data_IF_621613870321
#
_entry.id   IF_621613870321
#
_cell.length_a   1.000
_cell.length_b   1.000
_cell.length_c   1.000
_cell.angle_alpha   90.00
_cell.angle_beta   90.00
_cell.angle_gamma   90.00
#
_symmetry.space_group_name_H-M   'P 1'
#
loop_
_entity.id
_entity.type
_entity.pdbx_description
1 polymer ?
#
# COMPACT_ATOMS: atom_id res chain seq x y z
N UNK A 1 52.73 39.26 23.14
CA UNK A 1 52.77 37.71 23.90
C UNK A 1 51.12 38.36 25.21
N UNK A 2 50.01 37.47 25.11
CA UNK A 2 49.62 36.34 24.52
C UNK A 2 48.60 36.17 23.46
N UNK A 3 48.61 35.07 22.68
CA UNK A 3 47.56 34.57 21.80
C UNK A 3 47.40 33.19 22.87
N UNK A 4 46.26 32.68 23.16
CA UNK A 4 45.28 31.63 22.49
C UNK A 4 43.83 31.44 23.31
N UNK A 5 42.90 31.81 22.64
CA UNK A 5 40.98 31.53 23.25
C UNK A 5 40.51 31.81 21.69
N UNK A 6 41.18 30.26 21.45
CA UNK A 6 40.29 30.24 19.73
C UNK A 6 40.64 28.79 19.44
N UNK A 7 40.13 27.44 20.25
CA UNK A 7 40.16 26.53 19.98
C UNK A 7 39.14 25.53 20.50
N UNK A 8 37.47 26.17 21.15
CA UNK A 8 37.07 25.34 21.78
C UNK A 8 35.39 25.38 21.33
N UNK A 9 35.61 26.15 20.04
CA UNK A 9 33.55 26.65 19.28
C UNK A 9 33.41 25.79 18.26
N UNK A 10 34.52 24.69 17.69
CA UNK A 10 34.31 24.18 16.48
C UNK A 10 34.15 22.56 16.79
N UNK A 11 33.67 22.07 17.74
CA UNK A 11 32.98 20.67 17.70
C UNK A 11 31.70 20.46 18.07
N UNK A 12 30.62 21.83 18.04
CA UNK A 12 28.89 21.47 18.59
C UNK A 12 28.15 21.54 17.07
N UNK A 13 28.48 21.75 15.82
CA UNK A 13 28.15 22.14 15.06
C UNK A 13 27.75 20.81 13.58
N UNK A 14 27.97 19.77 14.06
CA UNK A 14 27.76 18.65 13.49
C UNK A 14 26.43 17.55 13.75
N UNK A 15 25.53 18.32 14.97
CA UNK A 15 24.12 17.50 14.95
C UNK A 15 23.13 18.16 14.65
N UNK A 16 23.02 19.54 13.91
CA UNK A 16 21.77 19.33 13.16
C UNK A 16 21.40 18.85 12.01
N UNK A 17 20.26 18.04 12.63
CA UNK A 17 18.85 17.39 11.81
C UNK A 17 18.70 15.96 11.76
N UNK A 18 19.17 15.06 13.00
CA UNK A 18 18.45 13.72 13.65
C UNK A 18 17.45 14.17 13.87
N UNK A 19 16.03 13.39 13.39
CA UNK A 19 14.99 13.74 13.13
C UNK A 19 14.64 12.63 14.06
N UNK A 20 13.87 13.11 15.22
CA UNK A 20 13.78 12.38 16.43
C UNK A 20 12.81 10.87 15.77
N UNK A 21 13.59 9.77 16.72
CA UNK A 21 13.22 8.56 16.00
C UNK A 21 11.50 8.12 16.18
N UNK A 22 11.05 7.63 14.43
CA UNK A 22 10.09 7.40 14.73
C UNK A 22 9.66 5.81 14.16
N UNK A 23 9.45 5.19 15.61
CA UNK A 23 9.26 3.53 15.16
C UNK A 23 8.17 3.73 14.87
N UNK A 24 8.15 2.24 13.64
CA UNK A 24 6.67 1.95 13.69
C UNK A 24 6.73 0.38 13.68
N UNK A 25 5.96 0.02 13.32
CA UNK A 25 6.00 -1.97 13.04
C UNK A 25 6.29 -2.03 11.57
N UNK A 26 6.90 -2.78 11.27
CA UNK A 26 7.65 -3.21 10.13
C UNK A 26 6.84 -4.67 9.79
N UNK A 27 6.55 -5.06 9.05
CA UNK A 27 6.18 -6.67 9.12
C UNK A 27 7.32 -7.37 7.84
N UNK A 28 7.57 -8.66 8.06
CA UNK A 28 8.89 -9.40 7.12
C UNK A 28 8.19 -10.60 7.05
N UNK A 29 8.64 -11.78 6.35
CA UNK A 29 8.56 -13.11 6.29
C UNK A 29 9.92 -13.74 7.13
N UNK A 30 9.49 -14.77 7.37
CA UNK A 30 10.54 -15.25 8.36
C UNK A 30 10.00 -16.97 8.49
N UNK A 31 10.64 -17.62 8.02
CA UNK A 31 10.28 -19.44 7.51
C UNK A 31 8.87 -19.41 7.42
N UNK A 32 8.17 -18.57 6.35
CA UNK A 32 6.57 -18.63 6.13
C UNK A 32 5.98 -18.09 7.32
N UNK A 33 5.90 -17.41 8.25
CA UNK A 33 5.56 -16.38 9.25
C UNK A 33 5.78 -15.28 8.69
N UNK A 34 4.92 -14.42 9.00
CA UNK A 34 4.77 -12.82 9.27
C UNK A 34 4.75 -12.78 10.61
N UNK A 35 6.61 -12.14 10.84
CA UNK A 35 6.82 -11.25 12.08
C UNK A 35 6.83 -9.64 11.83
N UNK A 36 6.53 -9.24 13.11
CA UNK A 36 6.43 -7.54 13.45
C UNK A 36 7.58 -7.35 14.10
N UNK A 37 8.14 -5.98 13.76
CA UNK A 37 9.51 -5.23 14.58
C UNK A 37 9.09 -3.77 14.53
N UNK A 38 9.51 -3.05 15.52
CA UNK A 38 9.04 -1.86 15.74
C UNK A 38 10.71 -1.17 15.26
N UNK A 39 10.69 -0.58 13.89
CA UNK A 39 11.51 0.11 13.47
C UNK A 39 11.43 1.18 13.01
N UNK A 40 12.79 1.87 13.13
CA UNK A 40 12.53 3.77 12.56
C UNK A 40 12.76 3.36 11.11
N UNK A 41 11.68 3.70 10.40
CA UNK A 41 11.50 3.78 8.81
C UNK A 41 12.42 4.85 8.29
N UNK A 42 12.99 5.89 8.83
CA UNK A 42 13.86 6.51 8.39
C UNK A 42 15.78 5.68 8.00
N UNK A 43 15.86 4.04 8.90
CA UNK A 43 16.80 3.75 8.49
C UNK A 43 17.11 2.24 8.06
N UNK A 44 15.66 1.66 7.69
CA UNK A 44 15.59 0.97 6.65
C UNK A 44 14.73 1.05 5.78
N UNK A 45 15.08 0.29 4.82
CA UNK A 45 14.38 0.00 2.83
C UNK A 45 13.33 -0.89 3.04
N UNK A 46 11.81 -0.90 2.87
CA UNK A 46 10.72 -1.24 2.90
C UNK A 46 9.73 -0.51 1.52
N UNK A 47 8.61 -1.56 1.82
CA UNK A 47 7.48 -2.06 0.91
C UNK A 47 6.19 -1.66 1.50
N UNK A 48 5.90 -0.08 0.87
CA UNK A 48 4.66 0.49 1.68
C UNK A 48 3.15 -0.08 1.04
N UNK A 49 2.14 -1.02 1.40
CA UNK A 49 0.70 -1.32 0.92
C UNK A 49 -0.20 0.10 1.13
N UNK A 50 -0.59 -0.13 0.15
CA UNK A 50 -2.27 0.78 0.23
C UNK A 50 -2.98 -0.15 -0.48
N UNK A 51 -4.37 0.09 0.34
CA UNK A 51 -5.47 -0.94 0.05
C UNK A 51 -6.64 -0.36 0.37
N UNK A 52 -8.11 -0.92 -0.01
CA UNK A 52 -9.01 -0.77 0.66
C UNK A 52 -9.55 -1.67 1.48
N UNK A 53 -10.70 -1.47 2.61
CA UNK A 53 -11.00 -2.21 2.93
C UNK A 53 -11.98 -2.83 3.04
N UNK A 54 -13.18 -2.55 1.83
CA UNK A 54 -14.14 -3.35 1.06
C UNK A 54 -15.20 -3.90 2.36
N UNK A 55 -15.33 -5.18 2.37
CA UNK A 55 -16.53 -6.20 3.15
C UNK A 55 -15.55 -6.63 3.92
N UNK A 56 -15.03 -6.19 4.72
CA UNK A 56 -14.25 -6.75 5.77
C UNK A 56 -14.76 -7.17 6.67
N UNK A 57 -14.01 -8.47 7.54
CA UNK A 57 -14.17 -9.00 8.43
C UNK A 57 -13.29 -9.58 9.09
N UNK A 58 -13.13 -10.11 10.25
CA UNK A 58 -12.67 -10.61 11.43
C UNK A 58 -11.97 -12.16 10.93
N UNK A 59 -10.58 -12.27 10.63
CA UNK A 59 -10.46 -13.80 10.06
C UNK A 59 -9.05 -13.72 10.88
N UNK A 60 -8.79 -15.43 11.06
CA UNK A 60 -6.89 -15.80 11.09
C UNK A 60 -6.73 -16.32 9.73
N UNK A 61 -5.54 -16.29 9.03
CA UNK A 61 -4.79 -16.58 8.57
C UNK A 61 -3.86 -17.38 8.88
N UNK A 62 -3.66 -18.13 7.74
CA UNK A 62 -2.07 -18.94 7.71
C UNK A 62 -0.66 -17.70 7.61
N UNK A 63 -0.08 -18.10 8.18
CA UNK A 63 1.12 -17.62 8.34
C UNK A 63 1.23 -16.00 9.32
N UNK A 64 0.15 -15.66 9.69
CA UNK A 64 -0.39 -15.11 10.72
C UNK A 64 -0.68 -14.77 11.92
N UNK A 65 -0.41 -14.67 12.83
CA UNK A 65 -0.59 -14.63 14.26
C UNK A 65 -1.78 -13.90 14.55
N UNK A 66 -1.57 -13.08 14.38
CA UNK A 66 -3.18 -12.26 14.75
C UNK A 66 -4.30 -12.10 13.79
N UNK A 67 -5.41 -11.90 14.65
CA UNK A 67 -6.63 -11.64 13.81
C UNK A 67 -6.37 -10.97 12.78
N UNK A 68 -6.78 -10.73 11.61
CA UNK A 68 -6.79 -9.81 11.10
C UNK A 68 -8.57 -9.22 10.44
N UNK A 69 -8.62 -7.90 9.97
CA UNK A 69 -9.88 -7.66 9.28
C UNK A 69 -10.16 -7.72 7.83
N UNK A 70 -10.10 -7.82 6.94
CA UNK A 70 -9.89 -8.29 5.67
C UNK A 70 -11.20 -8.81 4.86
N UNK A 71 -11.03 -8.63 3.65
CA UNK A 71 -11.88 -8.96 2.78
C UNK A 71 -11.59 -10.50 2.46
N UNK A 72 -12.75 -11.32 1.82
CA UNK A 72 -12.32 -12.77 1.70
C UNK A 72 -10.87 -13.04 0.19
N UNK A 73 -11.28 -12.13 -0.60
CA UNK A 73 -10.21 -11.72 -1.50
C UNK A 73 -8.61 -11.40 -1.01
N UNK A 74 -8.93 -10.54 -0.30
CA UNK A 74 -8.00 -10.18 0.43
C UNK A 74 -7.07 -10.99 2.04
N UNK A 75 -8.00 -11.70 1.84
CA UNK A 75 -7.40 -12.78 3.02
C UNK A 75 -6.41 -13.96 1.78
N UNK A 76 -7.12 -14.24 0.79
CA UNK A 76 -6.11 -15.00 -0.11
C UNK A 76 -4.85 -14.36 -0.82
N UNK A 77 -5.30 -13.24 -1.12
CA UNK A 77 -3.55 -12.87 -1.16
C UNK A 77 -2.50 -12.83 -0.47
N UNK A 78 -3.00 -12.16 1.30
CA UNK A 78 -2.24 -12.19 2.30
C UNK A 78 -1.94 -13.52 2.77
N UNK A 79 -2.32 -14.56 1.88
CA UNK A 79 -1.73 -15.76 2.72
C UNK A 79 -0.95 -16.89 1.39
N UNK A 80 -1.40 -16.37 -0.46
CA UNK A 80 -0.60 -16.67 -1.32
C UNK A 80 -0.24 -15.94 -2.17
N UNK A 81 -0.02 -14.71 -1.59
CA UNK A 81 0.67 -14.01 -3.24
C UNK A 81 1.58 -13.20 -2.30
N UNK A 82 1.26 -12.18 -1.15
CA UNK A 82 2.27 -11.34 -0.08
C UNK A 82 3.43 -12.00 -0.37
N UNK A 83 3.70 -13.07 0.01
CA UNK A 83 5.20 -13.69 0.87
C UNK A 83 5.97 -13.47 -0.78
N UNK A 84 5.34 -13.81 -2.03
CA UNK A 84 5.94 -14.05 -3.05
C UNK A 84 6.34 -12.62 -3.92
N UNK A 85 5.56 -11.93 -3.31
CA UNK A 85 5.65 -9.93 -3.73
C UNK A 85 6.50 -9.14 -2.97
N UNK A 86 6.80 -9.43 -1.84
CA UNK A 86 7.58 -8.98 -0.65
C UNK A 86 9.08 -9.80 -0.80
N UNK A 87 8.71 -10.95 -0.85
CA UNK A 87 9.82 -11.99 -0.63
C UNK A 87 10.72 -11.83 0.81
N UNK A 88 12.02 -11.54 1.03
CA UNK A 88 12.20 -11.21 2.46
C UNK A 88 12.84 -9.94 2.75
N UNK A 89 12.33 -8.83 2.13
CA UNK A 89 12.24 -7.78 2.36
C UNK A 89 10.96 -6.95 3.70
N UNK A 90 11.34 -6.25 4.42
CA UNK A 90 10.38 -5.64 5.24
C UNK A 90 9.38 -5.17 4.71
N UNK A 91 7.62 -4.67 4.84
CA UNK A 91 7.18 -4.14 4.40
C UNK A 91 5.57 -3.76 5.56
N UNK A 92 5.18 -2.68 4.73
CA UNK A 92 3.97 -2.37 5.95
C UNK A 92 3.07 -2.07 5.36
N UNK A 93 1.75 -2.26 6.24
CA UNK A 93 0.28 -2.75 5.50
C UNK A 93 -0.59 -2.60 6.84
N UNK A 94 -1.20 -1.23 6.65
CA UNK A 94 -2.26 -1.08 7.93
C UNK A 94 -3.01 -2.04 8.78
N UNK A 95 -3.50 -2.93 7.93
CA UNK A 95 -4.32 -4.34 8.24
C UNK A 95 -3.40 -4.82 9.40
N UNK A 96 -1.73 -4.94 8.97
CA UNK A 96 -0.39 -6.08 9.43
C UNK A 96 -0.05 -5.43 10.44
N UNK A 97 0.37 -4.04 10.47
CA UNK A 97 0.99 -3.12 11.05
C UNK A 97 0.50 -2.60 12.34
N UNK A 98 -0.73 -2.37 12.16
CA UNK A 98 -1.22 -1.56 13.36
C UNK A 98 -2.49 -2.27 14.04
N UNK A 99 -2.51 -2.61 15.66
CA UNK A 99 -3.46 -3.00 15.90
C UNK A 99 -4.96 -1.99 15.76
N UNK A 100 -5.17 -2.89 15.33
CA UNK A 100 -7.37 -2.59 14.62
C UNK A 100 -7.81 -2.68 15.86
N UNK A 101 -7.31 -3.25 17.00
CA UNK A 101 -8.42 -3.48 18.45
C UNK A 101 -8.55 -2.06 19.06
N UNK A 102 -7.14 -1.29 19.10
CA UNK A 102 -6.82 -0.13 20.20
C UNK A 102 -6.82 1.14 18.69
N UNK A 103 -8.08 2.02 19.45
CA UNK A 103 -8.49 3.72 18.64
C UNK A 103 -7.20 4.56 18.82
N UNK A 104 -6.05 4.46 20.26
CA UNK A 104 -5.07 5.28 20.02
C UNK A 104 -4.04 4.83 18.88
N UNK A 105 -3.92 3.53 19.08
CA UNK A 105 -2.77 3.06 17.64
C UNK A 105 -3.20 3.68 16.39
N UNK A 106 -4.23 3.77 15.99
CA UNK A 106 -4.54 4.13 14.57
C UNK A 106 -4.61 5.69 14.83
N UNK A 107 -5.15 6.49 15.53
CA UNK A 107 -4.67 7.69 15.50
C UNK A 107 -3.21 7.99 15.60
N UNK A 108 -2.55 7.34 16.43
CA UNK A 108 -1.24 7.90 16.27
C UNK A 108 -0.21 7.60 15.01
N UNK A 109 -0.97 6.76 14.02
CA UNK A 109 -0.07 6.08 12.78
C UNK A 109 -0.95 6.64 11.18
N UNK A 110 -2.10 6.64 11.99
CA UNK A 110 -2.29 8.05 10.85
C UNK A 110 -2.14 9.17 10.33
N UNK A 111 -1.65 9.98 11.35
CA UNK A 111 -1.03 11.11 11.35
C UNK A 111 0.70 10.68 10.89
N UNK A 112 1.10 9.99 10.43
CA UNK A 112 2.43 9.30 10.00
C UNK A 112 2.16 8.92 8.74
N UNK A 113 1.14 8.57 8.31
CA UNK A 113 1.07 7.52 6.57
C UNK A 113 1.50 8.28 5.91
N UNK A 114 1.26 9.36 5.75
CA UNK A 114 2.20 10.30 4.50
C UNK A 114 3.54 9.96 4.11
N UNK A 115 4.58 10.15 5.91
CA UNK A 115 5.62 9.78 5.42
C UNK A 115 6.13 8.59 5.78
N UNK A 116 5.35 7.69 6.45
CA UNK A 116 5.89 5.99 5.67
C UNK A 116 5.66 5.76 4.15
N UNK A 117 4.48 6.46 3.10
CA UNK A 117 4.33 6.46 1.77
C UNK A 117 5.62 7.20 1.14
N UNK A 118 5.86 8.14 1.59
CA UNK A 118 7.37 8.65 0.88
C UNK A 118 8.64 8.36 1.02
N UNK A 119 9.06 7.69 2.32
CA UNK A 119 9.75 6.78 2.62
C UNK A 119 10.10 5.64 2.05
N UNK A 120 9.05 5.06 1.55
CA UNK A 120 8.50 3.93 1.31
C UNK A 120 9.78 3.42 0.23
N UNK A 121 10.48 2.79 -0.52
CA UNK A 121 11.06 2.11 -1.67
C UNK A 121 10.04 2.03 -2.92
N UNK A 122 9.08 1.38 -2.80
CA UNK A 122 7.77 1.42 -3.06
C UNK A 122 6.76 1.24 -3.04
N UNK A 123 5.92 2.47 -3.18
CA UNK A 123 4.21 1.92 -2.77
C UNK A 123 3.67 0.62 -3.80
N UNK A 124 3.14 -0.17 -3.14
CA UNK A 124 2.26 -1.09 -4.12
C UNK A 124 0.30 -1.14 -3.51
N UNK A 125 0.00 -0.63 -4.31
CA UNK A 125 -1.84 -0.60 -4.57
C UNK A 125 -2.40 -1.99 -5.20
N UNK A 126 -3.23 -2.40 -3.71
CA UNK A 126 -3.56 -3.65 -3.75
C UNK A 126 -5.12 -3.61 -4.43
N UNK A 127 -5.91 -3.78 -5.65
CA UNK A 127 -6.47 -3.45 -6.25
C UNK A 127 -7.45 -5.24 -5.51
N UNK A 128 -8.59 -4.45 -4.73
CA UNK A 128 -8.92 -5.20 -4.16
C UNK A 128 -10.89 -5.56 -4.76
N UNK A 129 -11.10 -5.37 -6.43
CA UNK A 129 -12.08 -5.63 -7.08
C UNK A 129 -12.68 -4.43 -7.21
N UNK A 130 -12.58 -3.38 -6.41
CA UNK A 130 -13.22 -2.18 -6.62
C UNK A 130 -12.62 -1.67 -8.25
N UNK A 131 -12.77 -2.47 -8.81
CA UNK A 131 -12.12 -1.79 -10.43
C UNK A 131 -13.01 -1.85 -11.08
N UNK A 132 -12.49 -2.01 -12.81
CA UNK A 132 -13.56 -2.06 -13.78
C UNK A 132 -14.55 -3.05 -13.53
N UNK A 133 -15.66 -2.89 -13.01
CA UNK A 133 -16.51 -4.19 -13.48
C UNK A 133 -16.27 -5.48 -14.27
N UNK A 134 -16.21 -6.73 -13.99
CA UNK A 134 -15.59 -7.47 -14.77
C UNK A 134 -16.83 -7.60 -16.02
N UNK A 135 -18.46 -7.39 -15.96
CA UNK A 135 -19.38 -7.18 -17.53
C UNK A 135 -18.16 -6.01 -18.68
N UNK A 136 -18.05 -4.60 -17.96
CA UNK A 136 -16.96 -3.89 -18.81
C UNK A 136 -16.00 -4.26 -18.99
N UNK A 137 -15.05 -5.40 -18.83
CA UNK A 137 -14.07 -6.32 -19.32
C UNK A 137 -14.42 -6.78 -20.39
N UNK A 138 -14.94 -7.78 -20.20
CA UNK A 138 -15.50 -8.35 -21.20
C UNK A 138 -16.29 -7.88 -21.90
N UNK A 139 -17.37 -6.44 -22.39
CA UNK A 139 -17.88 -5.76 -23.15
C UNK A 139 -16.58 -5.65 -24.33
N UNK A 140 -15.50 -4.92 -23.67
CA UNK A 140 -14.42 -4.47 -24.15
C UNK A 140 -13.94 -5.78 -25.07
N UNK A 141 -13.70 -6.83 -24.52
CA UNK A 141 -13.15 -8.19 -25.35
C UNK A 141 -11.78 -7.94 -26.16
N UNK A 142 -10.98 -9.00 -26.45
CA UNK A 142 -9.62 -9.05 -26.21
C UNK A 142 -9.31 -8.13 -27.25
N UNK A 143 -8.03 -8.04 -27.32
CA UNK A 143 -7.14 -6.38 -28.10
C UNK A 143 -5.71 -7.19 -29.16
N UNK A 144 -6.01 -8.15 -29.51
CA UNK A 144 -4.92 -8.65 -30.79
C UNK A 144 -4.36 -7.94 -31.12
N UNK A 145 -5.56 -7.02 -32.09
CA UNK A 145 -4.77 -5.93 -33.21
C UNK A 145 -5.35 -4.44 -32.80
N UNK A 146 -5.00 -3.43 -33.45
CA UNK A 146 -5.12 -2.34 -33.23
C UNK A 146 -6.95 -2.10 -34.07
N UNK A 147 -7.14 -2.74 -34.85
CA UNK A 147 -8.36 -2.67 -35.16
C UNK A 147 -9.53 -3.12 -34.41
N UNK A 148 -9.21 -4.26 -33.84
CA UNK A 148 -9.58 -5.00 -32.24
C UNK A 148 -9.80 -3.68 -31.21
N UNK A 149 -9.15 -2.83 -30.90
CA UNK A 149 -9.31 -1.96 -30.60
C UNK A 149 -10.31 -0.94 -30.45
N UNK A 150 -10.86 -0.28 -31.90
CA UNK A 150 -11.25 0.41 -31.77
C UNK A 150 -12.93 0.13 -31.92
N UNK A 151 -13.21 -1.57 -31.99
CA UNK A 151 -13.95 -2.35 -31.88
C UNK A 151 -14.90 -2.53 -30.35
N UNK A 152 -13.66 -2.96 -29.63
CA UNK A 152 -13.10 -2.39 -28.31
C UNK A 152 -13.81 -1.72 -27.34
N UNK A 153 -13.71 -0.27 -27.81
CA UNK A 153 -13.85 0.58 -27.08
C UNK A 153 -15.52 1.14 -27.78
N UNK A 154 -15.61 0.61 -28.90
CA UNK A 154 -17.36 0.96 -28.92
C UNK A 154 -18.66 0.11 -28.57
N UNK A 155 -17.89 -1.37 -28.38
CA UNK A 155 -18.69 -1.90 -27.73
C UNK A 155 -18.51 -1.66 -26.26
N UNK A 156 -17.47 -1.30 -25.52
CA UNK A 156 -17.46 -0.83 -24.87
C UNK A 156 -18.54 0.64 -24.26
N UNK A 157 -18.21 1.66 -25.12
CA UNK A 157 -19.33 2.85 -24.59
C UNK A 157 -20.59 2.28 -24.80
N UNK A 158 -21.10 1.34 -25.70
CA UNK A 158 -22.37 0.74 -25.93
C UNK A 158 -22.59 0.42 -24.23
N UNK A 159 -22.15 -0.89 -24.16
CA UNK A 159 -22.02 -1.26 -22.57
C UNK A 159 -22.53 -0.33 -21.66
N UNK A 160 -21.12 0.73 -21.61
CA UNK A 160 -21.49 1.64 -20.79
C UNK A 160 -23.01 2.39 -20.50
N UNK A 161 -23.12 2.73 -21.84
CA UNK A 161 -24.62 3.84 -21.68
C UNK A 161 -26.32 2.83 -21.49
N UNK A 162 -25.93 1.62 -22.26
CA UNK A 162 -26.82 0.25 -21.64
C UNK A 162 -26.85 0.35 -20.17
N UNK A 163 -25.93 -0.46 -19.44
CA UNK A 163 -25.94 -1.33 -18.75
C UNK A 163 -25.46 -0.42 -17.06
N UNK A 164 -24.63 0.55 -17.61
CA UNK A 164 -24.12 1.66 -16.44
C UNK A 164 -24.20 2.93 -16.55
N UNK A 165 -25.74 3.36 -17.27
CA UNK A 165 -25.70 4.44 -16.95
C UNK A 165 -26.48 5.66 -16.26
N UNK A 166 -26.37 5.17 -14.80
CA UNK A 166 -26.85 5.33 -13.62
C UNK A 166 -26.09 4.41 -12.30
N UNK A 167 -25.47 3.79 -12.93
CA UNK A 167 -24.60 2.67 -11.83
C UNK A 167 -23.05 4.03 -11.22
N UNK A 168 -23.17 4.48 -10.53
CA UNK A 168 -22.11 5.10 -9.81
C UNK A 168 -20.80 3.78 -10.02
N UNK A 169 -19.66 3.49 -10.84
CA UNK A 169 -18.23 2.99 -9.90
C UNK A 169 -17.76 3.61 -9.24
N UNK A 170 -18.01 2.58 -7.93
CA UNK A 170 -17.21 3.12 -7.28
C UNK A 170 -16.10 2.22 -7.01
N UNK A 171 -15.20 3.25 -7.43
CA UNK A 171 -13.21 2.89 -7.18
C UNK A 171 -12.76 3.10 -6.19
N UNK A 172 -13.16 2.66 -5.35
CA UNK A 172 -12.77 2.56 -3.93
C UNK A 172 -11.40 3.27 -3.69
N UNK A 173 -10.37 3.19 -4.12
CA UNK A 173 -9.83 3.28 -4.51
C UNK A 173 -8.93 4.93 -4.61
N UNK A 174 -9.87 5.31 -6.07
CA UNK A 174 -9.70 6.56 -6.73
C UNK A 174 -10.22 8.02 -5.70
N UNK A 175 -11.55 7.06 -4.79
CA UNK A 175 -12.73 8.16 -4.33
C UNK A 175 -11.82 8.52 -2.76
N UNK A 176 -10.80 8.17 -2.08
CA UNK A 176 -10.19 8.26 -1.01
C UNK A 176 -9.16 9.07 -1.60
N UNK A 177 -8.90 10.42 -0.68
CA UNK A 177 -7.80 11.30 -0.94
C UNK A 177 -6.13 10.47 -0.57
N UNK A 178 -6.11 9.50 -0.09
CA UNK A 178 -5.04 8.50 0.24
C UNK A 178 -4.12 8.41 -0.73
N UNK A 179 -4.91 7.22 -1.66
CA UNK A 179 -4.18 7.26 -2.76
C UNK A 179 -3.74 7.90 -4.00
N UNK A 180 -4.47 9.15 -3.77
CA UNK A 180 -4.17 10.26 -4.35
C UNK A 180 -3.08 10.69 -4.06
N UNK A 181 -3.13 11.12 -3.00
CA UNK A 181 -1.64 11.53 -1.96
C UNK A 181 -0.50 10.77 -2.16
N UNK A 182 -0.68 9.30 -1.91
CA UNK A 182 0.34 8.23 -1.89
C UNK A 182 0.80 8.45 -3.65
N UNK A 183 0.03 8.80 -5.14
CA UNK A 183 0.30 8.74 -6.18
C UNK A 183 1.09 10.35 -6.60
N UNK A 184 0.73 11.37 -5.97
CA UNK A 184 1.37 12.63 -5.64
C UNK A 184 2.85 12.81 -5.23
N UNK A 185 2.62 11.54 -3.84
CA UNK A 185 3.98 11.36 -2.96
C UNK A 185 5.57 10.70 -3.44
N UNK A 186 4.64 9.67 -4.35
CA UNK A 186 5.64 8.39 -4.93
C UNK A 186 5.46 8.58 -6.40
N UNK A 187 6.61 8.66 -7.10
CA UNK A 187 6.81 8.74 -8.44
C UNK A 187 6.98 6.85 -8.70
N UNK A 188 6.82 5.86 -8.09
CA UNK A 188 7.07 4.31 -8.00
C UNK A 188 5.99 3.64 -7.87
N UNK A 189 4.37 4.03 -8.25
CA UNK A 189 3.48 2.98 -7.39
C UNK A 189 3.32 1.95 -8.28
N UNK A 190 3.51 0.73 -7.83
CA UNK A 190 3.01 -0.70 -8.70
C UNK A 190 1.62 -1.00 -8.45
N UNK A 191 0.85 -1.34 -9.29
CA UNK A 191 -0.80 -1.72 -9.39
C UNK A 191 -0.58 -3.20 -8.90
N UNK A 192 -1.24 -4.27 -8.14
CA UNK A 192 -1.65 -5.13 -8.21
C UNK A 192 -3.11 -5.90 -7.94
N UNK A 193 -3.13 -7.37 -8.26
CA UNK A 193 -4.66 -7.35 -8.20
C UNK A 193 -4.61 -8.59 -7.27
N UNK A 194 -6.12 -9.17 -6.40
CA UNK A 194 -6.02 -9.92 -5.76
C UNK A 194 -6.14 -11.08 -5.95
N UNK A 195 -6.44 -11.60 -7.72
CA UNK A 195 -6.25 -12.40 -8.11
C UNK A 195 -5.12 -12.46 -9.22
N UNK A 196 -4.60 -13.81 -8.65
CA UNK A 196 -3.26 -13.81 -9.50
C UNK A 196 -3.13 -13.74 -11.08
N UNK A 197 -2.13 -13.37 -11.70
CA UNK A 197 -1.49 -13.34 -13.04
C UNK A 197 -1.91 -14.42 -13.90
N UNK A 198 -3.04 -15.29 -14.45
CA UNK A 198 -2.83 -16.39 -15.12
C UNK A 198 -1.89 -16.45 -16.29
#
# INVERSE_FOLDING_TARGET
>A
MSQTSGAQEEASSIEAGRKSPQPIVLCRFLSGMVVKEEIDFHEIHYIAFSHVWGDAHWTTLNGIADRVKVSKSKARFLEHNLQNLVGNSYFWMDVLCIDQTKDEERIKVTTIIPQIFEHAQKPIVIRDGSGYVSCCALAFGNLSTWGDYNAGVSRWRKHWTDEHKHHLLKEGILERLWPLQESILSNRIQFVTCEGAI
#
